data_IF_795213928010
#
_entry.id   IF_795213928010
#
_cell.length_a   1.000
_cell.length_b   1.000
_cell.length_c   1.000
_cell.angle_alpha   90.00
_cell.angle_beta   90.00
_cell.angle_gamma   90.00
#
_symmetry.space_group_name_H-M   'P 1'
#
loop_
_entity.id
_entity.type
_entity.pdbx_description
1 polymer ?
#
# COMPACT_ATOMS: atom_id res chain seq x y z
N UNK A 1 15.91 -5.38 7.73
CA UNK A 1 16.65 -3.87 7.44
C UNK A 1 16.35 -2.80 6.67
N UNK A 2 16.79 -3.05 5.17
CA UNK A 2 16.44 -2.45 4.25
C UNK A 2 14.63 -2.08 4.06
N UNK A 3 13.80 -2.67 3.89
CA UNK A 3 12.31 -2.39 3.74
C UNK A 3 11.97 -1.03 4.46
N UNK A 4 12.60 -1.21 6.13
CA UNK A 4 11.88 -0.64 7.00
C UNK A 4 13.10 1.12 6.62
N UNK A 5 14.00 0.61 6.39
CA UNK A 5 15.06 1.77 6.06
C UNK A 5 14.63 2.67 4.72
N UNK A 6 14.27 1.70 3.39
CA UNK A 6 13.41 2.50 2.38
C UNK A 6 12.10 3.05 3.01
N UNK A 7 11.37 2.73 3.44
CA UNK A 7 10.15 3.26 3.97
C UNK A 7 10.60 4.99 4.95
N UNK A 8 11.64 4.76 5.63
CA UNK A 8 12.13 6.39 6.32
C UNK A 8 12.88 6.81 4.94
N UNK A 9 13.40 6.97 3.89
CA UNK A 9 13.85 7.50 3.15
C UNK A 9 13.27 8.61 3.05
N UNK A 10 13.43 10.35 2.79
CA UNK A 10 13.14 11.16 2.00
C UNK A 10 13.41 11.34 1.12
N UNK A 11 12.50 11.30 0.04
CA UNK A 11 12.71 11.17 -1.64
C UNK A 11 12.21 12.57 -2.31
N UNK A 12 12.45 13.20 -3.33
CA UNK A 12 11.89 14.55 -3.90
C UNK A 12 10.59 14.27 -4.69
N UNK A 13 10.56 12.81 -4.95
CA UNK A 13 9.71 11.71 -5.77
C UNK A 13 8.53 11.01 -5.31
N UNK A 14 9.11 10.98 -3.79
CA UNK A 14 8.00 10.21 -3.52
C UNK A 14 7.41 10.60 -1.45
N UNK A 15 6.53 10.43 -1.65
CA UNK A 15 5.92 10.83 -0.57
C UNK A 15 5.92 10.01 0.69
N UNK A 16 6.62 10.50 2.19
CA UNK A 16 6.73 9.33 2.96
C UNK A 16 5.47 8.56 3.73
N UNK A 17 4.12 9.68 3.52
CA UNK A 17 3.35 9.32 3.99
C UNK A 17 2.70 8.06 2.70
N UNK A 18 3.02 8.02 1.56
CA UNK A 18 2.60 6.96 0.62
C UNK A 18 3.15 5.84 1.38
N UNK A 19 4.46 6.22 1.07
CA UNK A 19 5.25 4.54 1.51
C UNK A 19 5.12 4.01 3.14
N UNK A 20 4.55 5.23 3.88
CA UNK A 20 4.09 4.03 5.28
C UNK A 20 2.52 3.54 4.66
N UNK A 21 1.64 4.02 4.03
CA UNK A 21 0.28 3.44 3.54
C UNK A 21 0.66 2.27 3.16
N UNK A 22 1.55 1.98 2.19
CA UNK A 22 1.65 1.15 0.92
C UNK A 22 2.49 -0.15 1.82
N UNK A 23 3.26 0.06 2.93
CA UNK A 23 4.13 -0.68 4.06
C UNK A 23 3.37 -1.42 4.68
N UNK A 24 2.22 -0.44 4.79
CA UNK A 24 1.49 -1.30 5.72
C UNK A 24 0.05 -1.64 5.61
N UNK A 25 0.01 -1.42 3.77
CA UNK A 25 -0.89 -2.39 3.15
C UNK A 25 -0.38 -3.33 3.10
N UNK A 26 0.64 -3.31 2.26
CA UNK A 26 1.43 -4.74 1.67
C UNK A 26 1.83 -5.73 2.76
N UNK A 27 2.38 -5.11 3.90
CA UNK A 27 2.47 -6.22 5.65
C UNK A 27 1.14 -7.00 5.71
N UNK A 28 0.14 -6.07 6.23
CA UNK A 28 -1.27 -6.36 6.30
C UNK A 28 -1.49 -7.74 5.88
N UNK A 29 -1.52 -7.06 3.95
CA UNK A 29 -1.67 -8.69 2.75
C UNK A 29 -1.16 -9.40 3.48
N UNK A 30 0.43 -9.86 3.25
CA UNK A 30 0.83 -10.82 3.09
C UNK A 30 0.59 -11.45 4.17
N UNK A 31 0.45 -10.76 5.64
CA UNK A 31 0.36 -11.64 6.83
C UNK A 31 -1.03 -12.30 6.64
N UNK A 32 -2.20 -11.63 6.07
CA UNK A 32 -3.56 -11.92 5.97
C UNK A 32 -3.52 -13.03 4.87
N UNK A 33 -3.13 -13.42 4.34
CA UNK A 33 -2.77 -14.25 3.02
C UNK A 33 -2.40 -15.56 3.60
N UNK A 34 -1.04 -15.53 4.76
CA UNK A 34 -0.34 -16.45 4.73
C UNK A 34 -1.61 -16.92 6.02
N UNK A 35 -2.13 -16.28 6.89
CA UNK A 35 -3.27 -16.87 7.87
C UNK A 35 -4.27 -17.52 7.21
N UNK A 36 -5.01 -16.89 6.23
CA UNK A 36 -5.76 -17.37 5.23
C UNK A 36 -5.05 -18.92 4.54
N UNK A 37 -4.22 -19.11 4.10
CA UNK A 37 -3.64 -20.29 3.65
C UNK A 37 -3.64 -21.31 4.72
N UNK A 38 -3.12 -21.05 6.16
CA UNK A 38 -3.01 -21.57 7.48
C UNK A 38 -4.53 -22.14 7.77
N UNK A 39 -5.15 -21.22 8.01
CA UNK A 39 -6.43 -21.89 8.51
C UNK A 39 -8.25 -21.85 7.66
N UNK A 40 -7.77 -21.24 6.19
CA UNK A 40 -8.86 -21.14 5.60
C UNK A 40 -8.79 -22.58 4.29
N UNK A 41 -7.46 -22.69 4.02
CA UNK A 41 -6.66 -23.12 2.89
C UNK A 41 -7.18 -22.53 1.63
N UNK A 42 -7.60 -21.31 1.68
CA UNK A 42 -7.53 -20.40 0.75
C UNK A 42 -5.81 -19.82 0.60
N UNK A 43 -5.45 -19.72 -1.06
CA UNK A 43 -4.85 -19.13 -1.72
C UNK A 43 -5.43 -18.28 -2.67
N UNK A 44 -4.45 -16.76 -2.46
CA UNK A 44 -4.77 -16.21 -3.52
C UNK A 44 -3.54 -15.94 -4.38
N UNK A 45 -3.59 -15.38 -5.79
CA UNK A 45 -2.49 -15.44 -6.51
C UNK A 45 -2.03 -13.76 -6.06
N UNK A 46 -0.57 -13.98 -6.45
CA UNK A 46 0.13 -12.53 -6.38
C UNK A 46 -0.41 -11.42 -6.87
N UNK A 47 -1.41 -11.52 -7.73
CA UNK A 47 -1.94 -10.57 -8.63
C UNK A 47 -3.24 -10.24 -7.85
N UNK A 48 -3.73 -11.10 -7.92
CA UNK A 48 -5.32 -10.51 -7.01
C UNK A 48 -4.67 -10.23 -5.55
N UNK A 49 -3.36 -10.19 -4.61
CA UNK A 49 -2.99 -9.73 -3.54
C UNK A 49 -2.31 -8.03 -4.03
N UNK A 50 -2.10 -7.98 -5.42
CA UNK A 50 -1.19 -6.47 -5.71
C UNK A 50 -3.05 -5.88 -6.00
N UNK A 51 -3.92 -6.42 -6.71
CA UNK A 51 -4.87 -5.99 -6.45
C UNK A 51 -5.77 -5.36 -5.30
N UNK A 52 -5.76 -6.26 -4.38
CA UNK A 52 -6.36 -5.71 -3.51
C UNK A 52 -5.65 -4.64 -2.72
N UNK A 53 -4.31 -4.86 -2.71
CA UNK A 53 -3.41 -3.30 -2.54
C UNK A 53 -3.49 -2.47 -2.80
N UNK A 54 -3.51 -2.39 -4.27
CA UNK A 54 -4.07 -1.41 -5.12
C UNK A 54 -5.33 -0.63 -4.58
N UNK A 55 -6.38 -1.49 -4.50
CA UNK A 55 -7.48 -1.16 -4.24
C UNK A 55 -7.77 -0.21 -3.11
N UNK A 56 -7.41 -0.62 -1.86
CA UNK A 56 -6.98 -0.70 -0.40
C UNK A 56 -5.96 1.00 -0.69
N UNK A 57 -4.86 1.07 -1.17
CA UNK A 57 -4.71 2.78 -1.49
C UNK A 57 -5.22 3.77 -2.01
N UNK A 58 -5.89 3.09 -3.18
CA UNK A 58 -7.24 4.25 -3.66
C UNK A 58 -8.08 4.71 -2.91
N UNK A 59 -8.59 3.51 -2.30
CA UNK A 59 -9.72 3.94 -0.90
C UNK A 59 -9.04 4.79 0.10
N UNK A 60 -7.78 4.52 0.60
CA UNK A 60 -7.53 4.93 2.15
C UNK A 60 -7.36 6.57 1.18
N UNK A 61 -6.21 7.19 0.22
CA UNK A 61 -6.49 8.37 -0.19
C UNK A 61 -7.49 8.99 -1.09
N UNK A 62 -8.60 8.52 -0.96
CA UNK A 62 -10.11 8.75 -2.20
C UNK A 62 -10.97 9.71 -0.54
N UNK A 63 -10.63 8.69 0.86
CA UNK A 63 -11.52 9.28 1.58
C UNK A 63 -11.13 9.77 2.46
N UNK A 64 -9.36 10.41 2.46
CA UNK A 64 -9.22 11.45 2.98
C UNK A 64 -8.29 12.93 1.54
N UNK A 65 -9.08 12.79 0.28
CA UNK A 65 -9.01 13.54 -0.28
C UNK A 65 -8.99 15.15 0.30
N UNK A 66 -9.92 15.45 1.21
CA UNK A 66 -10.34 16.53 1.20
C UNK A 66 -9.31 17.17 2.10
N UNK A 67 -7.91 16.21 2.69
CA UNK A 67 -7.09 16.74 3.64
C UNK A 67 -5.86 17.26 2.63
N UNK A 68 -5.56 19.07 2.69
CA UNK A 68 -4.45 19.21 1.63
C UNK A 68 -3.36 18.00 1.28
N UNK A 69 -2.59 17.63 2.50
CA UNK A 69 -1.80 16.63 2.48
C UNK A 69 -1.89 15.52 1.24
N UNK A 70 -2.91 14.86 1.70
CA UNK A 70 -3.51 13.90 1.05
C UNK A 70 -3.65 13.99 -0.72
N UNK A 71 -3.82 15.09 -1.06
CA UNK A 71 -4.43 16.16 -2.21
C UNK A 71 -3.58 15.56 -3.47
N UNK A 72 -1.98 15.27 -3.55
CA UNK A 72 -1.25 15.25 -4.49
C UNK A 72 -0.93 13.62 -4.05
N UNK A 73 -1.60 12.62 -3.16
CA UNK A 73 -1.02 11.43 -2.98
C UNK A 73 -1.33 10.57 -4.23
N UNK A 74 -2.61 10.93 -4.26
CA UNK A 74 -3.45 10.11 -5.46
C UNK A 74 -2.70 10.39 -6.82
N UNK A 75 -2.20 11.17 -7.49
CA UNK A 75 -1.65 11.41 -8.67
C UNK A 75 -0.13 10.58 -8.48
N UNK A 76 0.57 11.12 -7.47
CA UNK A 76 1.98 10.12 -7.15
C UNK A 76 1.60 8.84 -7.32
N UNK A 77 0.57 8.15 -6.79
CA UNK A 77 0.47 7.05 -6.76
C UNK A 77 0.31 6.29 -8.13
N UNK A 78 -0.62 7.16 -9.07
CA UNK A 78 -0.97 6.89 -10.29
C UNK A 78 0.23 7.01 -11.83
N UNK A 79 1.00 7.34 -10.95
CA UNK A 79 2.07 8.46 -12.39
C UNK A 79 2.79 7.34 -13.10
N UNK A 80 2.63 5.92 -12.86
CA UNK A 80 3.40 4.44 -13.05
C UNK A 80 2.41 3.73 -13.72
N UNK A 81 1.27 4.19 -14.04
CA UNK A 81 -0.03 3.38 -14.35
C UNK A 81 0.20 3.21 -16.15
#
# INVERSE_FOLDING_TARGET
LAFAEWSALSDSVTSRTLKRLVSQATISSIWTERNKRLHDSVSRSPAAIFKMIDRFIRDALLGKRKLKHFQPLMQIWLRYE
#
